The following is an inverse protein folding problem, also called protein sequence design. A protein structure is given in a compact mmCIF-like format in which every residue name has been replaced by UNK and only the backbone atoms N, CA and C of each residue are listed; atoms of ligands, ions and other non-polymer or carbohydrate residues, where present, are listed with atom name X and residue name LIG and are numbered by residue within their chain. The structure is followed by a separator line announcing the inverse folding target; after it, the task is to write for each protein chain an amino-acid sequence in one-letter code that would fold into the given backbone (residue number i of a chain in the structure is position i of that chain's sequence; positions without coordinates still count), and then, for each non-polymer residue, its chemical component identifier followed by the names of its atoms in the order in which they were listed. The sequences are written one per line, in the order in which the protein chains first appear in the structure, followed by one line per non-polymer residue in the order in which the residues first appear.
data_IF_848859536680
#
_entry.id   IF_848859536680
#
_cell.length_a   1.000
_cell.length_b   1.000
_cell.length_c   1.000
_cell.angle_alpha   90.00
_cell.angle_beta   90.00
_cell.angle_gamma   90.00
#
_symmetry.space_group_name_H-M   'P 1'
#
loop_
_entity.id
_entity.type
_entity.pdbx_description
1 polymer ?
#
# COMPACT_ATOMS: atom_id res chain seq x y z
N UNK A 1 -13.03 15.06 43.14
CA UNK A 1 -11.30 15.45 43.63
C UNK A 1 -10.20 14.89 42.80
N UNK A 2 -10.21 15.24 41.94
CA UNK A 2 -8.65 14.57 41.29
C UNK A 2 -7.98 15.49 41.04
N UNK A 3 -6.58 15.23 41.09
CA UNK A 3 -5.58 16.19 41.06
C UNK A 3 -4.67 16.58 39.68
N UNK A 4 -4.44 17.37 39.26
CA UNK A 4 -3.75 17.58 38.15
C UNK A 4 -2.68 18.33 38.64
N UNK A 5 -1.66 16.81 37.91
CA UNK A 5 -0.16 17.48 38.11
C UNK A 5 0.44 18.53 36.71
N UNK A 6 0.94 19.45 36.82
CA UNK A 6 1.66 20.01 35.78
C UNK A 6 3.01 19.67 35.55
N UNK A 7 3.69 19.28 34.56
CA UNK A 7 5.24 19.04 34.62
C UNK A 7 5.55 20.20 33.51
N UNK A 8 6.80 20.79 33.84
CA UNK A 8 7.20 21.85 33.91
C UNK A 8 8.47 21.34 32.84
N UNK A 9 8.27 21.95 31.60
CA UNK A 9 9.20 21.75 30.56
C UNK A 9 10.74 22.67 30.70
N UNK A 10 11.55 22.24 30.46
CA UNK A 10 13.29 22.54 30.40
C UNK A 10 13.29 22.98 28.77
N UNK A 11 13.29 24.12 28.39
CA UNK A 11 13.79 24.90 27.15
C UNK A 11 15.27 25.02 27.30
N UNK A 12 16.29 24.06 26.37
CA UNK A 12 17.57 24.24 26.06
C UNK A 12 18.09 24.84 24.50
N UNK A 13 17.93 25.69 24.92
CA UNK A 13 18.84 26.67 23.72
C UNK A 13 19.93 26.21 23.35
N UNK A 14 20.27 26.04 22.28
CA UNK A 14 21.40 25.73 21.59
C UNK A 14 22.04 26.87 20.70
N UNK A 15 22.70 27.52 21.01
CA UNK A 15 23.68 28.34 19.72
C UNK A 15 24.49 27.70 19.10
N UNK A 16 24.40 27.49 18.05
CA UNK A 16 25.75 27.13 17.29
C UNK A 16 26.23 28.58 16.37
N UNK A 17 27.46 28.71 16.52
CA UNK A 17 28.09 29.24 15.66
C UNK A 17 28.66 29.59 14.70
N UNK A 18 28.50 30.27 13.25
CA UNK A 18 28.96 30.10 12.12
C UNK A 18 30.33 30.24 12.01
N UNK A 19 31.39 29.60 11.68
CA UNK A 19 32.75 30.31 11.29
C UNK A 19 32.84 30.22 9.89
N UNK A 20 33.25 30.95 8.96
CA UNK A 20 33.59 31.73 7.45
C UNK A 20 34.50 30.60 7.35
N UNK A 21 35.55 30.54 6.92
CA UNK A 21 36.90 30.46 6.21
C UNK A 21 37.30 30.53 4.83
N UNK A 22 37.62 31.70 4.22
CA UNK A 22 38.17 31.98 2.83
C UNK A 22 39.23 31.77 3.07
N UNK A 23 40.02 31.29 1.95
CA UNK A 23 41.57 30.90 1.72
C UNK A 23 41.20 31.19 0.29
N UNK A 24 41.53 32.50 -0.95
CA UNK A 24 42.09 32.39 -1.66
C UNK A 24 43.40 31.84 -1.93
N UNK A 25 43.70 31.12 -3.11
CA UNK A 25 45.11 31.58 -4.37
C UNK A 25 45.31 30.47 -5.38
N UNK A 26 45.23 30.97 -6.77
CA UNK A 26 45.94 30.85 -7.49
C UNK A 26 46.38 29.57 -8.39
N UNK A 27 46.07 29.55 -9.57
CA UNK A 27 47.00 29.54 -10.79
C UNK A 27 46.97 28.42 -11.91
N UNK A 28 46.60 28.62 -12.74
CA UNK A 28 47.39 27.64 -13.51
C UNK A 28 47.55 25.64 -13.78
N UNK A 29 47.28 25.36 -14.76
CA UNK A 29 47.77 24.96 -16.16
C UNK A 29 46.48 23.65 -16.83
N UNK A 30 46.32 24.01 -17.60
CA UNK A 30 44.66 22.89 -18.67
C UNK A 30 46.04 21.54 -18.63
N UNK A 31 45.12 20.51 -18.86
CA UNK A 31 44.78 19.38 -18.95
C UNK A 31 43.56 18.56 -19.09
N UNK A 32 43.47 18.27 -20.35
CA UNK A 32 42.17 17.58 -21.04
C UNK A 32 42.00 16.59 -20.54
N UNK A 33 41.01 15.95 -19.95
CA UNK A 33 40.66 14.62 -19.81
C UNK A 33 39.57 14.67 -19.82
N UNK A 34 38.61 13.73 -20.70
CA UNK A 34 37.55 13.62 -21.50
C UNK A 34 36.94 12.87 -20.12
N UNK A 35 35.79 13.61 -19.46
CA UNK A 35 35.62 12.67 -17.97
C UNK A 35 34.22 12.47 -18.37
N UNK A 36 34.11 10.96 -19.25
CA UNK A 36 32.97 10.33 -19.69
C UNK A 36 31.70 10.73 -18.55
N UNK A 37 30.70 11.64 -18.35
CA UNK A 37 29.50 12.04 -17.50
C UNK A 37 28.76 10.15 -17.68
N UNK A 38 29.17 9.73 -16.99
CA UNK A 38 27.69 8.67 -16.24
C UNK A 38 26.83 9.40 -16.38
N UNK A 39 25.63 9.62 -16.98
CA UNK A 39 24.63 10.45 -17.15
C UNK A 39 23.51 8.93 -16.16
N UNK A 40 23.70 9.05 -15.09
CA UNK A 40 22.66 7.94 -14.32
C UNK A 40 21.59 8.95 -14.45
N UNK A 41 20.77 8.07 -15.56
CA UNK A 41 19.33 8.59 -15.61
C UNK A 41 18.62 8.12 -14.22
N UNK A 42 17.35 8.92 -13.74
CA UNK A 42 17.21 8.13 -12.55
C UNK A 42 16.27 7.38 -13.70
N UNK A 43 16.56 5.97 -12.55
CA UNK A 43 15.27 4.55 -13.18
C UNK A 43 14.08 5.18 -12.41
N UNK A 44 12.82 5.33 -13.33
CA UNK A 44 11.30 5.60 -13.30
C UNK A 44 11.11 5.07 -11.88
N UNK A 45 11.15 4.96 -11.35
CA UNK A 45 10.33 4.80 -9.39
C UNK A 45 9.23 4.66 -10.10
N UNK A 46 8.31 3.36 -10.83
CA UNK A 46 7.13 2.79 -10.91
C UNK A 46 6.25 3.07 -9.64
N UNK A 47 5.58 4.29 -9.38
CA UNK A 47 4.81 4.47 -8.29
C UNK A 47 3.82 3.63 -8.20
N UNK A 48 4.01 3.22 -6.99
CA UNK A 48 3.48 1.99 -6.71
C UNK A 48 1.78 1.76 -6.13
N UNK A 49 1.14 2.06 -7.08
CA UNK A 49 -0.37 2.26 -7.26
C UNK A 49 -1.00 1.18 -6.91
N UNK A 50 -2.35 0.70 -6.48
CA UNK A 50 -3.27 -0.15 -6.05
C UNK A 50 -3.78 -0.61 -7.28
N UNK A 51 -3.95 0.32 -8.43
CA UNK A 51 -4.35 -0.20 -9.61
C UNK A 51 -3.82 -1.28 -10.29
N UNK A 52 -3.94 -2.84 -10.38
CA UNK A 52 -3.71 -3.88 -10.80
C UNK A 52 -4.50 -5.03 -10.73
N UNK A 53 -4.19 -5.78 -10.84
CA UNK A 53 -4.61 -7.47 -10.92
C UNK A 53 -3.95 -7.85 -9.49
N UNK A 54 -4.66 -7.95 -8.33
CA UNK A 54 -4.20 -8.54 -7.34
C UNK A 54 -4.70 -9.95 -6.71
N UNK A 55 -4.08 -11.37 -6.54
CA UNK A 55 -4.35 -12.36 -6.43
C UNK A 55 -3.98 -12.64 -4.84
N UNK A 56 -5.42 -13.15 -4.27
CA UNK A 56 -4.96 -13.17 -2.85
C UNK A 56 -3.37 -14.70 -2.89
N UNK A 57 -2.88 -14.57 -1.78
CA UNK A 57 -1.54 -15.25 -1.66
C UNK A 57 -1.67 -15.50 -0.51
N UNK A 58 -1.44 -15.02 0.74
CA UNK A 58 -1.72 -15.56 2.34
C UNK A 58 -2.85 -14.17 2.99
N UNK A 59 -3.31 -15.79 4.26
CA UNK A 59 -4.25 -14.89 4.97
C UNK A 59 -3.24 -15.04 6.19
N UNK A 60 -2.96 -13.72 6.88
CA UNK A 60 -1.92 -13.81 8.53
C UNK A 60 -0.70 -14.62 8.24
N UNK A 61 -0.23 -14.20 6.74
CA UNK A 61 1.02 -14.78 6.47
C UNK A 61 1.38 -16.15 6.41
N UNK A 62 -0.06 -17.05 6.48
CA UNK A 62 -0.39 -18.56 5.95
C UNK A 62 -0.87 -18.88 4.59
N UNK A 63 -0.61 -19.59 3.72
CA UNK A 63 -0.83 -19.71 2.59
C UNK A 63 -2.63 -20.28 2.47
N UNK A 64 -3.47 -19.95 2.12
CA UNK A 64 -5.04 -20.26 1.58
C UNK A 64 -5.14 -21.97 1.56
N UNK A 65 -5.49 -22.58 2.21
CA UNK A 65 -5.84 -23.98 1.56
C UNK A 65 -6.72 -23.81 -0.19
N UNK A 66 -6.49 -24.66 -0.56
CA UNK A 66 -7.33 -24.49 -2.27
C UNK A 66 -8.04 -25.11 -1.61
N UNK A 67 -8.81 -25.85 -0.70
CA UNK A 67 -9.83 -26.53 -0.69
C UNK A 67 -11.04 -25.45 -0.15
N UNK A 68 -10.65 -24.57 0.43
CA UNK A 68 -11.42 -23.17 1.52
C UNK A 68 -12.63 -22.79 0.16
N UNK A 69 -11.97 -22.53 -0.89
CA UNK A 69 -12.59 -21.87 -1.98
C UNK A 69 -13.08 -22.31 -3.10
N UNK A 70 -14.49 -22.34 -3.31
CA UNK A 70 -15.20 -23.19 -3.94
C UNK A 70 -15.06 -23.08 -5.41
N UNK A 71 -14.37 -22.11 -6.09
CA UNK A 71 -14.72 -21.88 -7.24
C UNK A 71 -12.92 -20.85 -7.57
N UNK A 72 -12.04 -21.45 -7.07
CA UNK A 72 -10.56 -21.07 -7.49
C UNK A 72 -9.79 -19.30 -6.52
N UNK A 73 -8.75 -18.56 -6.54
CA UNK A 73 -8.45 -18.25 -5.56
C UNK A 73 -9.00 -16.86 -5.66
N UNK A 74 -9.31 -16.00 -4.69
CA UNK A 74 -9.73 -15.06 -4.78
C UNK A 74 -8.72 -13.86 -5.60
N UNK A 75 -9.40 -13.31 -6.37
CA UNK A 75 -8.56 -11.88 -7.00
C UNK A 75 -9.63 -10.74 -7.28
N UNK A 76 -8.92 -9.55 -7.14
CA UNK A 76 -9.16 -8.06 -7.82
C UNK A 76 -8.85 -7.76 -8.31
N UNK A 77 -9.51 -6.85 -9.35
CA UNK A 77 -9.24 -5.72 -10.20
C UNK A 77 -9.30 -4.71 -10.10
N UNK A 78 -8.31 -3.14 -9.60
CA UNK A 78 -8.92 -1.95 -9.56
C UNK A 78 -8.35 -1.30 -10.20
N UNK A 79 -9.40 -0.27 -11.07
CA UNK A 79 -9.04 0.41 -11.78
C UNK A 79 -9.82 1.98 -11.00
N UNK A 80 -8.47 2.47 -10.82
CA UNK A 80 -8.66 4.15 -10.19
C UNK A 80 -8.98 5.26 -10.88
N UNK A 81 -9.08 5.01 -12.62
CA UNK A 81 -9.37 6.07 -13.30
C UNK A 81 -10.94 5.21 -13.66
N UNK A 82 -11.40 4.69 -13.62
CA UNK A 82 -12.78 4.69 -13.77
C UNK A 82 -13.40 4.37 -12.63
N UNK A 83 -12.56 4.48 -11.60
CA UNK A 83 -13.67 4.26 -9.99
C UNK A 83 -13.71 2.90 -10.23
N UNK A 84 -13.63 2.04 -10.39
CA UNK A 84 -14.37 0.78 -10.24
C UNK A 84 -13.70 -0.21 -9.62
N UNK A 85 -14.20 -1.62 -9.24
CA UNK A 85 -13.34 -2.57 -9.13
C UNK A 85 -14.16 -3.59 -9.93
N UNK A 86 -13.40 -5.00 -9.77
CA UNK A 86 -14.32 -6.34 -10.22
C UNK A 86 -13.52 -7.28 -9.78
N UNK A 87 -13.79 -8.60 -9.44
CA UNK A 87 -12.86 -10.00 -8.97
C UNK A 87 -13.99 -10.72 -8.43
N UNK A 88 -13.26 -11.78 -7.77
CA UNK A 88 -13.88 -13.12 -7.09
C UNK A 88 -13.41 -13.34 -5.99
N UNK A 89 -14.26 -13.90 -5.00
CA UNK A 89 -14.17 -13.99 -3.19
C UNK A 89 -13.80 -15.26 -3.03
N UNK A 90 -13.49 -16.05 -4.18
CA UNK A 90 -12.98 -17.19 -4.38
C UNK A 90 -14.26 -18.12 -4.32
N UNK A 91 -15.49 -17.60 -3.90
CA UNK A 91 -16.96 -18.15 -4.11
C UNK A 91 -18.16 -17.66 -5.20
N UNK A 92 -17.87 -16.29 -4.96
CA UNK A 92 -18.69 -15.00 -5.79
C UNK A 92 -17.94 -14.25 -6.23
N UNK A 93 -18.74 -14.08 -7.66
CA UNK A 93 -17.78 -12.68 -8.39
C UNK A 93 -18.34 -11.68 -7.69
N UNK A 94 -17.38 -10.60 -7.73
CA UNK A 94 -17.77 -9.26 -7.03
C UNK A 94 -17.30 -7.67 -7.76
N UNK A 95 -18.20 -6.85 -7.53
CA UNK A 95 -17.49 -6.02 -8.40
C UNK A 95 -18.97 -4.34 -7.66
N UNK A 96 -17.87 -3.18 -7.84
CA UNK A 96 -18.57 -2.30 -7.57
C UNK A 96 -18.12 -0.70 -7.96
N UNK A 97 -17.80 0.12 -7.32
CA UNK A 97 -17.26 1.80 -7.55
C UNK A 97 -16.21 1.53 -6.11
N UNK A 98 -14.83 2.13 -6.24
CA UNK A 98 -13.86 2.53 -5.98
C UNK A 98 -13.37 3.91 -5.58
N UNK A 99 -13.55 4.23 -4.33
CA UNK A 99 -12.60 5.13 -4.35
C UNK A 99 -11.22 5.49 -3.28
N UNK A 100 -10.62 6.48 -3.08
CA UNK A 100 -9.47 6.28 -1.99
C UNK A 100 -10.00 7.85 -1.16
N UNK A 101 -9.87 7.55 0.16
CA UNK A 101 -10.27 8.43 0.89
C UNK A 101 -9.32 8.65 2.44
N UNK A 102 -8.26 9.65 2.28
CA UNK A 102 -7.79 9.61 3.65
C UNK A 102 -6.89 8.46 3.54
N UNK A 103 -6.12 7.88 2.92
CA UNK A 103 -5.46 6.18 2.47
C UNK A 103 -6.28 5.00 2.86
N UNK A 104 -7.49 4.85 2.53
CA UNK A 104 -8.80 4.17 2.77
C UNK A 104 -9.15 3.61 1.28
N UNK A 105 -9.11 2.58 0.79
CA UNK A 105 -9.89 1.86 -0.67
C UNK A 105 -12.09 1.62 0.55
N UNK A 106 -12.74 3.17 -0.41
CA UNK A 106 -13.61 2.53 0.14
C UNK A 106 -14.57 2.06 -0.76
N UNK A 107 -15.57 1.22 -0.91
CA UNK A 107 -15.81 0.04 -1.49
C UNK A 107 -17.52 0.95 -1.56
N UNK A 108 -18.18 0.92 -2.72
CA UNK A 108 -19.70 1.08 -3.16
C UNK A 108 -20.47 0.84 -3.63
N UNK A 109 -21.59 0.46 -4.08
CA UNK A 109 -22.38 0.30 -4.73
C UNK A 109 -21.87 -1.77 -5.03
N UNK A 110 -21.54 -2.46 -3.92
CA UNK A 110 -21.41 -3.21 -3.96
C UNK A 110 -22.63 -4.03 -4.74
N UNK A 111 -22.10 -5.41 -5.73
CA UNK A 111 -22.71 -6.62 -6.31
C UNK A 111 -22.13 -7.53 -6.22
N UNK A 112 -22.85 -8.66 -5.96
CA UNK A 112 -21.61 -9.61 -6.04
C UNK A 112 -23.47 -11.13 -6.29
N UNK A 113 -22.30 -12.19 -7.25
CA UNK A 113 -23.27 -13.25 -7.46
C UNK A 113 -23.85 -13.99 -5.73
N UNK A 114 -24.52 -14.96 -6.39
CA UNK A 114 -25.12 -15.49 -4.93
C UNK A 114 -25.15 -16.97 -4.78
N UNK A 115 -23.92 -17.28 -5.08
CA UNK A 115 -23.76 -18.83 -5.14
C UNK A 115 -23.48 -19.57 -3.57
N UNK A 116 -23.46 -20.90 -3.16
CA UNK A 116 -23.41 -21.46 -1.93
C UNK A 116 -21.85 -21.72 -2.27
N UNK A 117 -21.58 -20.99 -1.16
CA UNK A 117 -20.03 -21.51 -0.35
C UNK A 117 -20.05 -22.38 0.33
N UNK A 118 -18.68 -23.33 0.36
CA UNK A 118 -18.77 -23.86 1.35
C UNK A 118 -17.93 -23.30 2.43
N UNK A 119 -17.16 -22.40 2.49
CA UNK A 119 -16.65 -21.20 3.89
C UNK A 119 -17.07 -19.77 3.05
N UNK A 120 -17.72 -19.94 4.23
CA UNK A 120 -18.68 -18.15 4.50
C UNK A 120 -17.16 -17.42 5.42
N UNK A 121 -16.87 -17.35 5.99
CA UNK A 121 -15.95 -16.59 6.63
C UNK A 121 -14.73 -16.25 6.20
N UNK A 122 -14.17 -16.63 5.17
CA UNK A 122 -13.51 -15.07 4.18
C UNK A 122 -14.00 -14.47 3.73
N UNK A 123 -15.28 -14.83 3.15
CA UNK A 123 -15.87 -13.43 2.19
C UNK A 123 -16.82 -12.99 3.05
N UNK A 124 -17.54 -12.62 4.43
CA UNK A 124 -18.48 -12.07 5.36
C UNK A 124 -17.50 -11.26 5.74
N UNK A 125 -16.32 -11.77 6.21
CA UNK A 125 -14.81 -10.71 7.09
C UNK A 125 -14.40 -9.85 5.86
N UNK A 126 -14.61 -10.07 4.74
CA UNK A 126 -14.45 -9.17 3.38
C UNK A 126 -15.48 -8.05 3.08
N UNK A 127 -16.45 -9.00 3.09
CA UNK A 127 -17.58 -7.79 2.91
C UNK A 127 -17.64 -6.73 3.94
N UNK A 128 -17.27 -7.32 4.99
CA UNK A 128 -17.95 -6.40 6.37
C UNK A 128 -16.58 -5.21 6.13
N UNK A 129 -15.28 -5.37 5.80
CA UNK A 129 -14.30 -4.59 5.44
C UNK A 129 -14.01 -3.40 4.39
N UNK A 130 -15.08 -4.09 3.15
CA UNK A 130 -15.15 -3.21 2.17
C UNK A 130 -16.09 -2.04 2.47
N UNK A 131 -17.32 -2.92 3.22
CA UNK A 131 -18.40 -1.38 3.96
C UNK A 131 -18.43 -0.76 4.82
N UNK A 132 -17.05 -0.89 5.35
CA UNK A 132 -15.99 -0.17 6.87
C UNK A 132 -14.86 0.78 6.21
N UNK A 133 -14.63 1.08 4.59
CA UNK A 133 -13.52 1.13 4.49
C UNK A 133 -12.09 0.27 4.88
N UNK A 134 -11.35 -0.24 3.90
CA UNK A 134 -10.26 -0.78 4.11
C UNK A 134 -8.83 0.27 4.00
N UNK A 135 -7.09 0.42 5.04
CA UNK A 135 -6.57 0.56 4.96
C UNK A 135 -5.65 -0.88 4.35
N UNK A 136 -4.90 -0.15 3.59
CA UNK A 136 -3.95 -1.13 2.92
C UNK A 136 -2.10 -0.71 2.84
N UNK A 137 -1.36 -1.24 2.48
CA UNK A 137 -0.14 -0.97 2.17
C UNK A 137 0.18 -2.05 0.79
N UNK A 138 0.92 -1.04 0.02
CA UNK A 138 1.86 -2.24 -0.98
C UNK A 138 3.47 -1.90 -0.89
N UNK A 139 3.86 -3.16 0.09
CA UNK A 139 5.39 -3.80 0.02
C UNK A 139 6.01 -4.90 -0.85
N UNK A 140 6.99 -4.62 -1.21
CA UNK A 140 7.58 -5.72 -2.35
C UNK A 140 7.07 -6.39 -3.17
N UNK A 141 5.90 -5.36 -4.07
CA UNK A 141 4.57 -6.06 -4.96
C UNK A 141 3.39 -6.96 -4.58
N UNK A 142 3.31 -6.49 -2.90
CA UNK A 142 2.35 -6.97 -2.46
C UNK A 142 1.27 -6.32 -1.58
N UNK A 143 -0.08 -6.12 -2.26
CA UNK A 143 -0.87 -5.98 -1.50
C UNK A 143 -1.38 -6.36 0.33
N UNK A 144 -0.99 -5.52 1.07
CA UNK A 144 -1.69 -6.14 2.29
C UNK A 144 -3.11 -5.12 2.55
N UNK A 145 -4.09 -5.57 2.82
CA UNK A 145 -5.44 -5.42 2.81
C UNK A 145 -5.53 -5.86 4.49
N UNK A 146 -6.00 -4.45 5.43
CA UNK A 146 -6.02 -4.95 7.19
C UNK A 146 -7.41 -4.83 6.63
N UNK A 147 -7.97 -6.35 6.92
CA UNK A 147 -9.12 -6.76 6.63
C UNK A 147 -9.73 -6.26 8.45
N UNK A 148 -9.46 -6.91 9.33
CA UNK A 148 -10.07 -6.00 10.97
C UNK A 148 -8.53 -6.07 11.89
N UNK A 149 -8.27 -5.25 13.05
CA UNK A 149 -7.29 -5.24 13.59
C UNK A 149 -6.21 -6.33 13.78
N UNK A 150 -6.36 -7.77 13.66
CA UNK A 150 -6.10 -9.00 13.98
C UNK A 150 -5.63 -9.65 12.47
N UNK A 151 -6.29 -9.82 10.92
CA UNK A 151 -6.40 -9.85 10.23
C UNK A 151 -5.90 -9.29 9.19
N UNK A 152 -5.31 -9.85 8.13
CA UNK A 152 -4.33 -9.26 7.06
C UNK A 152 -4.54 -10.10 6.18
N UNK A 153 -4.60 -9.68 4.73
CA UNK A 153 -4.80 -10.48 3.80
C UNK A 153 -3.88 -9.91 2.75
N UNK A 154 -3.20 -10.84 1.90
CA UNK A 154 -1.73 -10.38 1.26
C UNK A 154 -2.20 -10.57 0.00
N UNK A 155 -1.90 -9.98 -1.06
CA UNK A 155 -1.88 -10.28 -2.51
C UNK A 155 -0.83 -10.05 -3.18
N UNK A 156 -0.83 -11.05 -3.77
CA UNK A 156 0.44 -10.83 -5.17
C UNK A 156 -0.04 -10.20 -6.66
N UNK A 157 0.51 -9.21 -6.97
CA UNK A 157 0.35 -8.66 -8.64
C UNK A 157 0.47 -9.88 -9.55
N UNK A 158 -0.67 -9.53 -10.29
CA UNK A 158 -0.24 -10.28 -11.43
C UNK A 158 -0.11 -9.58 -12.52
N UNK A 159 1.24 -9.45 -13.32
CA UNK A 159 1.72 -8.78 -14.74
C UNK A 159 1.15 -9.58 -15.76
N UNK A 160 0.50 -8.02 -16.19
CA UNK A 160 -0.38 -8.37 -17.54
C UNK A 160 0.87 -8.48 -18.41
#
# INVERSE_FOLDING_TARGET
MFSIKRSLSIVLACVFVIACNQSEDKDATATSTTESSLSTSPSPTTATTIQDIWVLDSLNNKAPDSNYFSHGTPYFDFNLDKKTFSGHTGCNGINGKLSEVNGKLVFDSLQFSTEVCKDKGFEKKLLKAFKSGVTYTILNDRLHMNIDPTTVYIFRKIRR
#
